data_IF_986020536023
#
_entry.id   IF_986020536023
#
_cell.length_a   1.000
_cell.length_b   1.000
_cell.length_c   1.000
_cell.angle_alpha   90.00
_cell.angle_beta   90.00
_cell.angle_gamma   90.00
#
_symmetry.space_group_name_H-M   'P 1'
#
loop_
_entity.id
_entity.type
_entity.pdbx_description
1 polymer ?
#
# COMPACT_ATOMS: atom_id res chain seq x y z
N UNK A 1 3.88 18.53 14.62
CA UNK A 1 4.59 16.97 14.90
C UNK A 1 5.01 16.19 13.81
N UNK A 2 5.72 15.51 13.89
CA UNK A 2 5.91 14.93 12.56
C UNK A 2 5.90 12.91 12.86
N UNK A 3 4.46 12.95 12.33
CA UNK A 3 4.13 11.94 12.43
C UNK A 3 4.27 10.99 11.11
N UNK A 4 3.49 10.03 11.06
CA UNK A 4 3.84 8.69 9.64
C UNK A 4 2.28 8.21 9.50
N UNK A 5 1.78 8.26 8.54
CA UNK A 5 0.66 7.45 8.26
C UNK A 5 0.86 6.16 7.32
N UNK A 6 0.85 4.93 7.25
CA UNK A 6 1.33 3.83 6.91
C UNK A 6 -0.22 3.64 6.33
N UNK A 7 -0.39 3.26 4.85
CA UNK A 7 -1.56 2.78 3.89
C UNK A 7 -1.28 1.55 3.91
N UNK A 8 -0.48 1.10 4.19
CA UNK A 8 -0.57 -0.77 3.78
C UNK A 8 0.16 -1.76 5.28
N UNK A 9 -0.46 -2.04 5.34
CA UNK A 9 0.36 -3.02 6.73
C UNK A 9 -0.56 -4.06 6.97
N UNK A 10 -0.14 -5.42 7.75
CA UNK A 10 -0.37 -6.65 7.97
C UNK A 10 -0.97 -6.26 9.30
N UNK A 11 -1.72 -6.28 9.99
CA UNK A 11 -2.08 -5.98 11.55
C UNK A 11 -3.30 -6.54 12.33
N UNK A 12 -4.22 -7.32 11.12
CA UNK A 12 -4.98 -8.08 11.62
C UNK A 12 -4.95 -9.63 12.04
N UNK A 13 -5.62 -10.12 12.59
CA UNK A 13 -5.55 -11.51 13.64
C UNK A 13 -5.91 -12.24 12.39
N UNK A 14 -6.00 -13.82 11.96
CA UNK A 14 -6.51 -14.69 11.09
C UNK A 14 -6.42 -14.07 9.58
N UNK A 15 -6.74 -12.90 9.32
CA UNK A 15 -6.12 -12.67 7.73
C UNK A 15 -5.07 -12.35 7.54
N UNK A 16 -4.56 -12.89 6.16
CA UNK A 16 -3.14 -13.18 6.19
C UNK A 16 -2.74 -11.79 5.04
N UNK A 17 -1.37 -11.21 4.97
CA UNK A 17 -1.19 -9.95 4.03
C UNK A 17 -0.89 -10.47 2.61
N UNK A 18 -0.77 -9.79 1.96
CA UNK A 18 -0.16 -10.00 0.59
C UNK A 18 1.51 -10.69 0.47
N UNK A 19 0.67 -12.07 0.17
CA UNK A 19 2.23 -13.16 0.17
C UNK A 19 2.51 -13.33 1.83
N UNK A 20 1.98 -13.42 2.44
CA UNK A 20 2.64 -13.65 3.91
C UNK A 20 0.98 -14.40 4.57
N UNK A 21 1.64 -15.18 5.62
CA UNK A 21 0.10 -15.84 6.70
C UNK A 21 -0.28 -14.75 7.36
N UNK A 22 -1.20 -15.12 7.97
CA UNK A 22 -1.77 -14.04 9.46
C UNK A 22 -1.42 -14.48 10.22
N UNK A 23 -1.46 -13.02 11.13
CA UNK A 23 -0.59 -12.62 12.20
C UNK A 23 -1.56 -13.57 13.07
N UNK A 24 -0.71 -13.97 14.49
CA UNK A 24 -0.95 -14.99 15.47
C UNK A 24 -1.62 -14.14 16.54
N UNK A 25 -2.56 -14.04 17.21
CA UNK A 25 -2.93 -12.96 18.78
C UNK A 25 -1.60 -12.85 19.42
N UNK A 26 -0.70 -13.27 19.98
CA UNK A 26 0.76 -12.61 20.65
C UNK A 26 1.29 -12.32 19.47
N UNK A 27 1.29 -12.30 18.29
CA UNK A 27 2.05 -10.78 17.02
C UNK A 27 1.29 -9.75 17.32
N UNK A 28 0.13 -9.45 17.58
CA UNK A 28 -0.49 -8.43 17.34
C UNK A 28 0.21 -7.31 18.29
N UNK A 29 0.28 -7.78 19.53
CA UNK A 29 0.48 -6.59 20.61
C UNK A 29 2.36 -5.95 19.75
N UNK A 30 2.96 -6.95 19.47
CA UNK A 30 4.06 -6.72 19.02
C UNK A 30 4.56 -5.87 17.50
N UNK A 31 3.57 -6.32 16.61
CA UNK A 31 3.06 -5.38 15.63
C UNK A 31 3.08 -3.93 15.68
N UNK A 32 1.68 -3.79 16.47
CA UNK A 32 1.15 -2.09 16.98
C UNK A 32 2.49 -2.13 18.07
N UNK A 33 3.18 -2.28 18.75
CA UNK A 33 4.13 -1.46 19.26
C UNK A 33 5.31 -1.14 18.40
N UNK A 34 5.97 -1.90 17.24
CA UNK A 34 6.57 -1.76 16.27
C UNK A 34 6.12 -0.11 15.35
N UNK A 35 5.29 -0.31 15.09
CA UNK A 35 3.70 1.04 14.84
C UNK A 35 4.20 1.67 15.40
N UNK A 36 4.06 2.22 16.60
CA UNK A 36 3.78 3.38 17.64
C UNK A 36 5.09 3.95 17.38
N UNK A 37 6.09 3.19 17.86
CA UNK A 37 7.55 3.35 17.76
C UNK A 37 8.13 4.00 16.26
N UNK A 38 7.77 3.38 15.45
CA UNK A 38 7.84 4.13 14.09
C UNK A 38 6.97 5.34 14.07
N UNK A 39 6.53 6.00 15.05
CA UNK A 39 5.71 7.32 15.60
C UNK A 39 4.75 7.28 13.94
N UNK A 40 3.76 6.11 14.22
CA UNK A 40 2.48 6.35 12.91
C UNK A 40 1.41 6.56 14.18
N UNK A 41 0.38 7.11 13.41
CA UNK A 41 -0.67 7.63 14.14
C UNK A 41 -1.72 7.02 13.29
N UNK A 42 -1.71 6.95 12.34
CA UNK A 42 -2.44 6.13 11.56
C UNK A 42 -2.34 5.18 10.74
N UNK A 43 -2.77 3.98 10.86
CA UNK A 43 -2.28 2.35 9.91
C UNK A 43 -3.55 2.49 9.06
N UNK A 44 -2.97 1.82 8.03
CA UNK A 44 -4.45 0.92 7.15
C UNK A 44 -4.29 -0.29 7.50
N UNK A 45 -5.35 -1.05 7.55
CA UNK A 45 -5.23 -2.33 8.10
C UNK A 45 -5.38 -3.24 6.25
N UNK A 46 -4.75 -3.72 6.24
CA UNK A 46 -4.91 -4.07 4.52
C UNK A 46 -4.44 -5.11 4.23
N UNK A 47 -5.35 -6.50 4.80
CA UNK A 47 -5.02 -7.83 4.54
C UNK A 47 -5.33 -7.86 2.85
N UNK A 48 -4.81 -9.48 2.55
CA UNK A 48 -4.75 -9.95 1.42
C UNK A 48 -6.41 -9.99 1.18
N UNK A 49 -7.27 -10.10 0.01
CA UNK A 49 -8.15 -10.11 -0.12
C UNK A 49 -8.17 -11.59 -1.11
N UNK A 50 -8.71 -12.63 -0.84
CA UNK A 50 -8.54 -13.83 -1.75
C UNK A 50 -10.09 -14.56 -2.20
N UNK A 51 -10.05 -13.82 -3.36
CA UNK A 51 -11.79 -14.74 -3.57
C UNK A 51 -11.86 -16.14 -4.38
N UNK A 52 -10.70 -16.68 -3.91
CA UNK A 52 -11.63 -17.80 -3.36
C UNK A 52 -11.46 -18.76 -2.30
N UNK A 53 -10.98 -18.18 -1.10
CA UNK A 53 -11.34 -18.65 0.24
C UNK A 53 -12.65 -17.31 0.57
N UNK A 54 -12.89 -16.21 0.09
CA UNK A 54 -13.81 -15.34 0.66
C UNK A 54 -14.71 -14.91 -0.18
N UNK A 55 -15.93 -15.01 0.37
CA UNK A 55 -17.30 -13.53 0.09
C UNK A 55 -16.91 -12.31 0.30
N UNK A 56 -16.97 -11.33 -0.49
CA UNK A 56 -16.25 -9.82 -0.89
C UNK A 56 -17.62 -9.55 0.63
N UNK A 57 -18.30 -9.09 1.15
CA UNK A 57 -18.92 -9.19 2.09
C UNK A 57 -19.04 -9.52 3.54
N UNK A 58 -18.28 -11.02 3.28
CA UNK A 58 -18.05 -11.54 4.28
C UNK A 58 -16.66 -11.41 4.92
N UNK A 59 -15.42 -11.11 4.35
CA UNK A 59 -14.40 -10.47 4.43
C UNK A 59 -14.78 -9.53 4.97
N UNK A 60 -15.15 -8.41 3.91
CA UNK A 60 -14.82 -6.90 4.52
C UNK A 60 -15.70 -7.11 6.14
N UNK A 61 -17.19 -7.62 6.35
CA UNK A 61 -17.41 -7.86 7.89
C UNK A 61 -16.39 -8.75 8.90
N UNK A 62 -15.82 -8.96 8.56
CA UNK A 62 -14.47 -9.88 9.07
C UNK A 62 -13.46 -9.13 9.69
N UNK A 63 -13.06 -7.94 8.40
CA UNK A 63 -12.23 -7.51 8.70
C UNK A 63 -11.94 -5.87 9.74
N UNK A 64 -13.72 -5.28 9.18
CA UNK A 64 -13.94 -4.74 10.29
C UNK A 64 -14.43 -4.78 11.92
N UNK A 65 -14.80 -6.32 11.97
CA UNK A 65 -14.86 -6.73 13.11
C UNK A 65 -13.50 -7.28 13.82
N UNK A 66 -12.42 -7.62 13.10
CA UNK A 66 -11.12 -7.43 13.71
C UNK A 66 -10.59 -6.25 13.93
N UNK A 67 -10.94 -4.89 13.45
CA UNK A 67 -10.90 -3.98 13.46
C UNK A 67 -11.12 -3.16 14.97
N UNK A 68 -12.19 -3.81 15.08
CA UNK A 68 -13.04 -3.03 16.23
C UNK A 68 -12.71 -3.47 17.76
N UNK A 69 -12.22 -5.16 17.98
CA UNK A 69 -11.54 -5.56 18.47
C UNK A 69 -10.19 -5.17 18.92
N UNK A 70 -9.69 -4.76 18.02
CA UNK A 70 -8.17 -4.19 18.36
C UNK A 70 -8.17 -2.57 18.90
N UNK A 71 -9.46 -1.69 18.74
CA UNK A 71 -9.35 -0.66 18.94
C UNK A 71 -8.56 0.11 19.86
N UNK A 72 -9.13 -0.77 20.86
CA UNK A 72 -8.57 -0.34 22.30
C UNK A 72 -7.39 -0.51 22.61
N UNK A 73 -6.48 -1.85 22.15
CA UNK A 73 -5.25 -2.32 22.36
C UNK A 73 -4.34 -1.71 21.23
N UNK A 74 -4.91 -0.42 20.25
CA UNK A 74 -4.35 -0.19 19.28
C UNK A 74 -4.00 1.67 19.64
N UNK A 75 -4.96 2.05 20.49
CA UNK A 75 -4.74 3.27 20.80
C UNK A 75 -3.57 3.87 21.18
N UNK A 76 -2.54 4.83 21.42
CA UNK A 76 -3.23 5.89 20.37
C UNK A 76 -3.55 6.32 19.03
N UNK A 77 -2.64 4.75 18.40
CA UNK A 77 -2.95 4.70 16.68
C UNK A 77 -4.08 4.11 16.21
N UNK A 78 -4.49 5.12 15.34
CA UNK A 78 -5.64 5.13 14.71
C UNK A 78 -5.51 3.79 13.39
N UNK A 79 -7.01 2.66 13.29
CA UNK A 79 -6.56 1.93 11.96
C UNK A 79 -7.96 2.58 11.46
N UNK A 80 -7.70 2.11 9.99
CA UNK A 80 -9.06 2.11 9.52
C UNK A 80 -8.93 1.03 8.35
N UNK A 81 -9.96 0.92 7.86
CA UNK A 81 -9.99 -0.46 6.79
C UNK A 81 -9.36 -0.14 5.66
N UNK A 82 -8.85 -1.42 4.65
CA UNK A 82 -8.35 -1.10 3.56
C UNK A 82 -8.59 -2.65 3.41
N UNK A 83 -7.76 -3.23 2.21
CA UNK A 83 -7.39 -4.76 1.67
C UNK A 83 -6.64 -4.26 0.03
N UNK A 84 -5.70 -5.42 0.12
CA UNK A 84 -4.84 -5.21 -0.95
C UNK A 84 -5.77 -6.72 -1.91
N UNK A 85 -6.54 -6.28 -3.52
CA UNK A 85 -7.41 -7.13 -4.23
C UNK A 85 -6.57 -7.10 -5.35
N UNK A 86 -7.08 -8.57 -5.62
CA UNK A 86 -6.09 -9.11 -7.07
C UNK A 86 -7.12 -8.28 -8.18
N UNK A 87 -5.85 -7.85 -8.74
CA UNK A 87 -6.50 -6.86 -10.46
C UNK A 87 -7.49 -7.93 -10.51
N UNK A 88 -6.77 -8.92 -11.55
CA UNK A 88 -8.65 -9.74 -11.95
C UNK A 88 -9.68 -9.19 -10.93
N UNK A 89 -9.79 -9.65 -10.32
CA UNK A 89 -10.91 -9.43 -9.15
C UNK A 89 -11.36 -7.57 -9.55
N UNK A 90 -10.59 -6.76 -9.30
CA UNK A 90 -10.81 -5.84 -9.67
C UNK A 90 -11.36 -5.21 -10.92
N UNK A 91 -10.77 -5.93 -11.95
CA UNK A 91 -11.35 -5.39 -13.59
C UNK A 91 -12.99 -6.45 -13.47
N UNK A 92 -13.18 -7.36 -13.08
CA UNK A 92 -14.18 -8.28 -12.75
C UNK A 92 -15.37 -7.62 -12.18
N UNK A 93 -15.01 -7.15 -11.27
CA UNK A 93 -15.67 -6.72 -9.97
C UNK A 93 -15.96 -5.03 -9.50
N UNK A 94 -16.02 -4.02 -10.63
CA UNK A 94 -15.84 -3.06 -10.64
C UNK A 94 -16.78 -2.20 -9.26
N UNK A 95 -17.89 -2.65 -9.14
CA UNK A 95 -19.22 -1.70 -8.44
C UNK A 95 -19.07 -1.96 -7.04
N UNK A 96 -18.17 -3.47 -6.60
CA UNK A 96 -18.12 -3.49 -5.59
C UNK A 96 -16.71 -3.15 -4.38
N UNK A 97 -15.83 -2.61 -5.45
CA UNK A 97 -14.60 -2.17 -4.52
C UNK A 97 -14.59 -1.27 -4.00
N UNK A 98 -15.49 -0.27 -3.66
CA UNK A 98 -15.64 1.07 -2.75
C UNK A 98 -15.22 0.51 -1.23
N UNK A 99 -16.06 -0.57 -0.70
CA UNK A 99 -15.75 -1.32 0.43
C UNK A 99 -14.41 -1.86 0.51
N UNK A 100 -13.61 -2.07 -0.19
CA UNK A 100 -12.08 -2.23 0.19
C UNK A 100 -11.41 -1.12 -0.30
N UNK A 101 -11.22 -0.26 -0.31
CA UNK A 101 -10.66 1.53 -0.27
C UNK A 101 -10.23 1.70 1.02
N UNK A 102 -9.03 2.09 0.92
CA UNK A 102 -8.14 2.69 2.14
C UNK A 102 -8.96 3.82 2.61
N UNK A 103 -9.84 3.04 4.04
CA UNK A 103 -10.30 4.06 5.08
C UNK A 103 -11.82 4.46 4.11
N UNK A 104 -12.38 5.87 4.25
CA UNK A 104 -13.25 6.49 3.55
C UNK A 104 -12.27 7.03 2.10
N UNK A 105 -11.26 6.55 1.82
CA UNK A 105 -10.53 7.27 0.54
C UNK A 105 -11.34 6.61 -0.82
N UNK A 106 -10.96 7.63 -2.07
CA UNK A 106 -11.24 7.39 -2.84
C UNK A 106 -9.66 6.25 -4.09
N UNK A 107 -9.18 6.14 -3.18
CA UNK A 107 -7.87 4.94 -3.45
C UNK A 107 -8.30 3.61 -2.68
N UNK A 108 -7.31 2.62 -3.51
CA UNK A 108 -7.75 0.96 -3.64
C UNK A 108 -6.37 0.55 -3.67
N UNK A 109 -6.07 -0.18 -2.77
CA UNK A 109 -4.79 -1.42 -2.81
C UNK A 109 -5.11 -2.61 -3.63
N UNK A 110 -4.22 -2.34 -4.81
CA UNK A 110 -4.49 -4.01 -6.14
C UNK A 110 -2.73 -4.05 -6.01
N UNK A 111 -3.27 -5.57 -5.75
CA UNK A 111 -1.95 -6.87 -6.35
C UNK A 111 -1.92 -7.29 -7.66
N UNK A 112 -0.80 -6.44 -8.46
CA UNK A 112 -1.19 -7.17 -9.46
C UNK A 112 -0.40 -8.31 -9.77
N UNK A 113 -0.63 -8.64 -11.18
CA UNK A 113 -0.28 -10.18 -11.54
C UNK A 113 1.11 -9.97 -11.89
N UNK A 114 2.04 -10.85 -12.18
CA UNK A 114 3.28 -11.37 -11.89
C UNK A 114 3.55 -12.13 -13.14
N UNK A 115 2.47 -11.01 -14.18
CA UNK A 115 3.02 -11.24 -15.73
C UNK A 115 3.53 -10.10 -16.77
N UNK A 116 4.20 -10.66 -17.69
CA UNK A 116 4.40 -9.23 -19.01
C UNK A 116 3.35 -7.94 -19.26
N UNK A 117 4.01 -6.78 -18.96
CA UNK A 117 3.26 -5.70 -18.97
C UNK A 117 2.80 -5.48 -20.71
N UNK A 118 1.64 -6.06 -20.77
CA UNK A 118 1.23 -5.37 -22.26
C UNK A 118 0.30 -4.28 -22.21
N UNK A 119 0.02 -4.02 -23.37
CA UNK A 119 -0.96 -2.45 -24.09
C UNK A 119 -2.03 -2.95 -23.47
N UNK A 120 -2.52 -4.40 -23.60
CA UNK A 120 -3.79 -4.89 -23.21
C UNK A 120 -4.31 -4.50 -21.67
N UNK A 121 -3.02 -4.92 -20.80
CA UNK A 121 -2.82 -5.09 -19.36
C UNK A 121 -2.98 -3.35 -19.15
N UNK A 122 -2.09 -2.54 -19.35
CA UNK A 122 -2.32 -0.96 -19.52
C UNK A 122 -3.62 -0.79 -19.68
N UNK A 123 -4.43 -0.74 -20.84
CA UNK A 123 -6.12 -0.30 -20.71
C UNK A 123 -6.75 -0.62 -20.01
N UNK A 124 -6.82 -2.34 -19.32
CA UNK A 124 -7.54 -2.98 -18.29
C UNK A 124 -7.08 -1.94 -17.00
N UNK A 125 -5.84 -1.24 -16.71
CA UNK A 125 -6.05 -0.20 -15.44
C UNK A 125 -6.42 1.12 -15.70
N UNK A 126 -6.25 1.46 -16.75
CA UNK A 126 -7.14 2.58 -17.21
C UNK A 126 -8.56 3.12 -17.06
N UNK A 127 -9.51 2.06 -17.98
CA UNK A 127 -10.57 1.41 -17.56
C UNK A 127 -11.34 1.55 -15.90
N UNK A 128 -10.54 0.08 -15.02
CA UNK A 128 -10.81 0.55 -14.06
C UNK A 128 -10.52 1.85 -12.89
N UNK A 129 -9.84 2.73 -13.10
CA UNK A 129 -10.39 4.14 -12.98
C UNK A 129 -11.72 4.53 -13.03
N UNK A 130 -11.96 4.32 -14.66
CA UNK A 130 -13.08 5.22 -14.65
C UNK A 130 -14.86 3.89 -14.25
N UNK A 131 -14.31 3.34 -14.63
CA UNK A 131 -15.77 2.48 -14.58
C UNK A 131 -15.83 1.96 -12.48
N UNK A 132 -15.11 1.92 -11.71
CA UNK A 132 -14.94 1.99 -10.45
C UNK A 132 -14.74 3.25 -9.45
N UNK A 133 -14.68 4.46 -10.27
CA UNK A 133 -14.40 5.34 -9.59
C UNK A 133 -13.16 5.54 -8.87
N UNK A 134 -12.72 4.86 -8.61
CA UNK A 134 -11.30 4.63 -7.50
C UNK A 134 -10.31 5.05 -8.32
N UNK A 135 -9.11 5.53 -7.62
CA UNK A 135 -7.82 5.74 -8.19
C UNK A 135 -7.01 4.32 -7.87
N UNK A 136 -6.69 3.73 -8.57
CA UNK A 136 -6.11 2.33 -7.98
C UNK A 136 -4.11 2.52 -7.58
N UNK A 137 -3.88 1.48 -6.67
CA UNK A 137 -2.05 1.65 -5.90
C UNK A 137 -1.80 0.16 -5.95
N UNK A 138 -0.69 0.33 -7.01
CA UNK A 138 0.04 -0.78 -6.89
C UNK A 138 0.97 -1.16 -6.07
N UNK A 139 0.35 -2.15 -4.88
CA UNK A 139 0.96 -2.64 -3.63
C UNK A 139 2.27 -3.30 -3.79
N UNK A 140 3.47 -2.72 -2.90
CA UNK A 140 4.99 -3.31 -3.04
C UNK A 140 5.08 -3.33 -4.32
N UNK A 141 5.06 -2.62 -5.07
CA UNK A 141 5.74 -2.52 -6.70
C UNK A 141 6.90 -3.29 -6.90
N UNK A 142 7.43 -3.24 -5.43
CA UNK A 142 9.22 -4.00 -5.65
C UNK A 142 9.36 -5.37 -5.89
N UNK A 143 8.30 -6.01 -5.42
CA UNK A 143 7.96 -7.32 -5.55
C UNK A 143 8.13 -7.92 -7.70
N UNK A 144 7.32 -6.85 -8.03
CA UNK A 144 8.00 -6.59 -9.66
C UNK A 144 8.94 -6.20 -10.36
N UNK A 145 10.30 -5.70 -9.41
CA UNK A 145 11.60 -5.77 -10.14
C UNK A 145 12.14 -6.43 -10.69
N UNK A 146 12.08 -7.82 -10.20
CA UNK A 146 13.44 -8.80 -11.35
C UNK A 146 12.26 -8.92 -12.91
N UNK A 147 11.07 -8.82 -13.28
CA UNK A 147 10.14 -9.15 -13.74
C UNK A 147 9.86 -7.58 -15.05
N UNK A 148 9.67 -6.92 -14.60
CA UNK A 148 9.61 -5.23 -15.03
C UNK A 148 10.61 -4.35 -15.30
N UNK A 149 11.38 -4.15 -16.30
CA UNK A 149 12.06 -2.93 -16.37
C UNK A 149 11.65 -1.47 -15.74
N UNK A 150 12.50 -0.71 -15.36
CA UNK A 150 12.35 0.80 -14.89
C UNK A 150 11.07 1.41 -15.86
N UNK A 151 11.55 1.43 -17.72
CA UNK A 151 10.45 1.71 -18.48
C UNK A 151 9.15 1.47 -18.30
N UNK A 152 9.07 -0.21 -18.32
CA UNK A 152 8.00 -0.49 -18.09
C UNK A 152 7.25 -0.12 -16.76
N UNK A 153 7.44 0.00 -15.47
CA UNK A 153 7.27 0.48 -14.32
C UNK A 153 6.87 2.11 -14.76
N UNK A 154 7.70 2.54 -15.39
CA UNK A 154 7.07 4.56 -15.77
C UNK A 154 6.05 4.31 -16.78
N UNK A 155 5.72 3.17 -17.80
CA UNK A 155 4.72 2.81 -18.71
C UNK A 155 3.48 2.72 -17.93
N UNK A 156 3.50 1.81 -16.70
CA UNK A 156 2.38 1.30 -15.97
C UNK A 156 1.61 2.68 -14.88
N UNK A 157 2.98 3.39 -14.84
CA UNK A 157 2.16 4.71 -14.13
C UNK A 157 1.35 5.68 -14.84
N UNK A 158 1.79 5.79 -16.00
CA UNK A 158 1.26 6.55 -17.38
C UNK A 158 -0.29 6.31 -17.02
N UNK A 159 -0.36 4.99 -17.34
CA UNK A 159 -1.74 4.02 -17.63
C UNK A 159 -2.67 4.28 -16.17
N UNK A 160 -2.31 4.94 -15.53
CA UNK A 160 -3.24 5.77 -14.63
C UNK A 160 -3.27 5.33 -13.09
N UNK A 161 -2.51 4.51 -12.51
CA UNK A 161 -2.21 3.49 -11.52
C UNK A 161 -0.87 4.13 -10.31
N UNK A 162 -1.08 4.53 -9.18
CA UNK A 162 0.12 4.79 -8.55
C UNK A 162 0.41 3.88 -8.25
N UNK A 163 2.04 4.05 -7.41
CA UNK A 163 2.91 3.09 -7.08
C UNK A 163 2.90 3.05 -5.95
N UNK A 164 3.27 2.41 -5.12
CA UNK A 164 3.48 1.99 -3.51
C UNK A 164 4.61 1.42 -3.54
N UNK A 165 5.97 1.54 -2.83
CA UNK A 165 7.16 1.03 -2.76
C UNK A 165 7.15 0.44 -1.54
N UNK A 166 7.58 -0.53 -0.94
CA UNK A 166 7.25 -1.38 -0.06
C UNK A 166 8.51 -0.72 1.13
N UNK A 167 8.58 -0.74 2.50
CA UNK A 167 9.89 -0.82 3.28
C UNK A 167 10.72 -1.41 2.59
N UNK A 168 10.59 -2.85 2.34
CA UNK A 168 12.10 -3.52 1.74
C UNK A 168 11.95 -3.32 0.74
N UNK A 169 11.75 -2.79 -0.62
CA UNK A 169 12.22 -1.81 -1.58
C UNK A 169 13.19 -1.15 -1.27
N UNK A 170 13.40 -0.63 -0.39
CA UNK A 170 14.32 0.84 0.07
C UNK A 170 15.74 0.08 0.68
N UNK A 171 15.29 -1.29 1.60
CA UNK A 171 16.24 -1.49 2.58
C UNK A 171 17.04 -2.65 1.73
N UNK A 172 16.46 -3.24 0.89
CA UNK A 172 17.59 -4.36 -0.07
C UNK A 172 18.35 -3.56 -0.89
N UNK A 173 19.76 -3.88 -0.90
CA UNK A 173 20.09 -2.73 -1.73
C UNK A 173 20.23 -3.33 -3.60
N UNK A 174 20.11 -4.38 -3.83
CA UNK A 174 19.56 -4.59 -5.22
C UNK A 174 18.52 -3.59 -5.74
N UNK A 175 17.41 -3.77 -5.07
CA UNK A 175 16.31 -2.91 -5.37
C UNK A 175 16.28 -1.49 -5.11
N UNK A 176 16.90 -0.72 -4.26
CA UNK A 176 17.25 0.61 -3.84
C UNK A 176 17.46 1.33 -4.70
N UNK A 177 18.22 1.19 -5.71
CA UNK A 177 18.33 2.30 -6.50
C UNK A 177 17.26 2.40 -7.44
N UNK A 178 16.67 1.88 -7.62
CA UNK A 178 15.13 1.33 -8.82
C UNK A 178 14.14 2.34 -7.69
N UNK A 179 14.48 1.90 -6.20
CA UNK A 179 13.18 2.20 -5.72
C UNK A 179 13.26 3.90 -5.69
N UNK A 180 15.19 4.45 -5.14
CA UNK A 180 14.94 5.81 -5.15
C UNK A 180 14.37 6.45 -6.60
N UNK A 181 15.28 6.05 -7.63
CA UNK A 181 14.71 6.05 -8.83
C UNK A 181 13.46 6.84 -9.09
N UNK A 182 12.66 5.95 -8.79
CA UNK A 182 11.06 6.07 -8.93
C UNK A 182 10.07 7.08 -7.76
N UNK A 183 11.06 7.30 -6.71
CA UNK A 183 10.59 8.45 -6.02
C UNK A 183 10.94 9.70 -6.30
N UNK A 184 12.59 9.94 -6.82
CA UNK A 184 13.13 10.91 -7.22
C UNK A 184 12.84 11.45 -8.55
N UNK A 185 11.98 10.61 -9.48
CA UNK A 185 11.36 10.93 -10.72
C UNK A 185 9.81 11.12 -10.09
N UNK A 186 9.14 10.91 -9.68
CA UNK A 186 7.74 11.10 -8.76
C UNK A 186 7.14 10.13 -9.68
N UNK A 187 7.57 8.39 -9.88
CA UNK A 187 6.95 7.49 -10.82
C UNK A 187 6.33 6.56 -9.66
N UNK A 188 6.82 6.40 -8.59
CA UNK A 188 6.42 5.98 -7.24
C UNK A 188 6.03 7.52 -6.48
N UNK A 189 4.82 6.85 -5.34
CA UNK A 189 3.83 8.06 -4.81
C UNK A 189 3.84 7.52 -3.23
N UNK A 190 3.70 6.48 -2.73
CA UNK A 190 3.91 5.71 -1.57
C UNK A 190 5.44 5.09 -0.87
N UNK A 191 5.08 5.04 0.22
CA UNK A 191 5.83 4.22 0.77
C UNK A 191 5.37 3.56 2.11
N UNK A 192 5.22 2.33 1.85
CA UNK A 192 4.54 1.82 3.19
C UNK A 192 5.02 0.56 4.08
N UNK A 193 5.22 0.17 4.88
CA UNK A 193 5.70 -1.53 5.78
C UNK A 193 5.16 -2.27 4.84
N UNK A 194 4.25 -2.59 4.17
CA UNK A 194 3.90 -3.47 3.21
C UNK A 194 3.49 -4.92 3.81
N UNK A 195 3.53 -5.50 2.61
CA UNK A 195 3.34 -7.53 3.30
C UNK A 195 4.85 -7.77 4.13
N UNK A 196 5.16 -7.48 4.76
CA UNK A 196 6.16 -7.72 5.85
C UNK A 196 6.14 -8.98 6.58
N UNK A 197 6.81 -9.73 6.57
CA UNK A 197 6.62 -11.36 7.93
C UNK A 197 6.86 -10.34 8.89
N UNK A 198 6.12 -11.27 10.05
CA UNK A 198 6.19 -10.87 11.58
C UNK A 198 7.74 -11.14 11.87
N UNK A 199 8.38 -12.18 11.72
CA UNK A 199 9.74 -12.29 12.02
C UNK A 199 10.70 -11.48 11.32
N UNK A 200 10.26 -10.41 10.58
CA UNK A 200 11.16 -8.99 9.68
C UNK A 200 10.86 -7.71 10.80
N UNK A 201 11.54 -7.45 11.70
CA UNK A 201 10.93 -5.98 11.97
C UNK A 201 10.86 -4.87 10.84
N UNK A 202 9.88 -4.22 11.14
CA UNK A 202 8.82 -2.99 10.11
C UNK A 202 9.82 -2.44 9.44
N UNK A 203 11.33 -1.72 10.12
CA UNK A 203 11.99 -1.11 9.91
C UNK A 203 11.21 0.40 8.86
N UNK A 204 10.46 0.74 8.77
CA UNK A 204 9.90 1.64 8.16
C UNK A 204 10.61 3.03 8.18
N UNK A 205 11.11 3.31 9.58
CA UNK A 205 11.45 4.73 10.27
C UNK A 205 13.29 4.49 9.40
N UNK A 206 13.85 3.12 9.24
CA UNK A 206 15.23 3.31 8.42
C UNK A 206 14.84 3.46 7.18
N UNK A 207 13.61 2.80 6.10
CA UNK A 207 13.44 3.22 5.03
C UNK A 207 13.23 4.68 4.79
N UNK A 208 12.52 4.92 5.38
CA UNK A 208 12.37 6.69 5.56
C UNK A 208 13.94 7.60 5.48
N UNK A 209 14.28 6.97 6.48
CA UNK A 209 16.41 7.89 6.68
C UNK A 209 16.90 7.71 5.21
N UNK A 210 16.75 6.46 4.57
CA UNK A 210 17.43 6.11 3.07
C UNK A 210 16.89 7.31 2.21
N UNK A 211 15.50 7.41 2.76
CA UNK A 211 14.96 8.54 1.54
C UNK A 211 15.44 9.62 2.13
N UNK A 212 15.34 10.35 3.05
CA UNK A 212 15.75 11.35 3.48
C UNK A 212 17.01 11.96 3.11
N UNK A 213 18.34 10.95 3.36
CA UNK A 213 19.37 11.27 2.73
C UNK A 213 19.66 11.53 1.27
N UNK A 214 19.24 10.44 0.67
CA UNK A 214 18.95 9.96 -0.51
C UNK A 214 18.36 11.12 -1.42
N UNK A 215 17.19 11.98 -0.98
CA UNK A 215 16.57 12.89 -2.01
C UNK A 215 16.78 14.11 -1.47
N UNK A 216 16.34 15.47 -2.21
CA UNK A 216 16.09 16.57 -1.58
C UNK A 216 14.66 16.83 -0.94
N UNK A 217 15.33 17.50 0.33
CA UNK A 217 13.89 17.86 1.64
C UNK A 217 12.86 17.98 1.28
N UNK A 218 12.75 18.87 -0.11
CA UNK A 218 10.95 19.23 -0.52
C UNK A 218 10.77 18.02 -0.87
N UNK A 219 11.37 17.03 -1.91
CA UNK A 219 10.55 15.56 -2.62
C UNK A 219 10.38 14.53 -1.06
N UNK A 220 11.31 14.58 -0.20
CA UNK A 220 11.19 13.68 1.07
C UNK A 220 10.08 14.31 2.24
N UNK A 221 9.39 15.32 2.11
CA UNK A 221 8.45 15.87 2.49
C UNK A 221 7.31 15.49 2.22
N UNK A 222 7.08 15.59 0.50
CA UNK A 222 5.83 15.36 0.17
C UNK A 222 5.73 13.62 0.08
N UNK A 223 6.72 12.76 -0.60
CA UNK A 223 6.75 11.68 -0.19
C UNK A 223 5.73 10.78 0.92
N UNK A 224 6.85 11.67 2.21
CA UNK A 224 6.19 11.63 3.90
C UNK A 224 4.97 12.01 3.80
N UNK A 225 4.27 13.15 3.10
CA UNK A 225 2.77 13.41 3.43
C UNK A 225 1.79 13.05 2.16
N UNK A 226 1.90 12.75 1.33
CA UNK A 226 1.00 11.70 0.35
C UNK A 226 0.12 10.90 0.70
N UNK A 227 0.51 9.83 1.97
CA UNK A 227 -0.25 9.20 2.86
C UNK A 227 -0.93 9.40 3.62
N UNK A 228 -1.27 10.68 3.84
CA UNK A 228 -1.57 11.38 4.53
C UNK A 228 -2.65 12.14 3.87
N UNK A 229 -2.27 12.68 2.63
CA UNK A 229 -3.12 12.93 1.57
C UNK A 229 -4.32 12.60 1.51
N UNK A 230 -3.85 11.53 0.48
CA UNK A 230 -4.87 10.27 0.21
C UNK A 230 -5.72 9.78 1.10
N UNK A 231 -5.80 9.77 2.61
CA UNK A 231 -6.82 9.70 3.10
C UNK A 231 -7.87 10.53 3.76
N UNK A 232 -7.37 11.56 2.91
CA UNK A 232 -8.54 13.22 2.94
C UNK A 232 -9.00 13.33 1.75
N UNK A 233 -8.03 12.32 0.57
CA UNK A 233 -8.93 12.43 -0.77
C UNK A 233 -8.36 13.71 -1.44
N UNK A 234 -7.01 14.26 -0.77
CA UNK A 234 -6.36 15.04 -1.16
C UNK A 234 -5.26 14.21 -2.75
N UNK A 235 -5.08 14.86 -3.51
CA UNK A 235 -4.34 14.26 -4.74
C UNK A 235 -3.01 14.17 -4.17
N UNK A 236 -2.51 13.20 -3.90
CA UNK A 236 -0.75 13.34 -3.90
C UNK A 236 -0.31 14.18 -4.77
N UNK A 237 0.96 14.69 -4.64
CA UNK A 237 2.07 15.76 -5.07
C UNK A 237 1.69 15.44 -6.30
N UNK A 238 1.84 14.59 -7.23
CA UNK A 238 2.34 14.08 -8.55
C UNK A 238 0.84 14.63 -9.71
N UNK A 239 0.02 14.54 -9.34
CA UNK A 239 -1.22 15.06 -10.25
C UNK A 239 -0.46 16.58 -10.74
N UNK A 240 0.18 17.61 -10.41
CA UNK A 240 0.71 18.98 -10.92
C UNK A 240 2.00 18.97 -11.64
N UNK A 241 0.89 18.65 -13.15
CA UNK A 241 1.77 19.13 -14.31
C UNK A 241 2.05 20.85 -14.31
N UNK A 242 3.20 21.26 -13.74
CA UNK A 242 3.82 22.21 -14.22
C UNK A 242 4.26 22.24 -15.66
#
# INVERSE_FOLDING_TARGET
MNYYVDMHTNILPELAGLGQRALTAPEIPARLDALRDSNMKIAAASPYFDPEKYEPAAFIALRDQKIAALADAASPLRIVGSAVVPFEFCCENPRILRQFAIGSSDYILVDLPRVQLTEEFCDRISRLHIVSGLCPVAADIDRHYTLWSPEELIALRKCGILLQISADGLLRQEFRKLSLFLLANQHAHFIATGGRSITEPLRFIEAMRIVQRSLPAQLYRRIKNNAGMLLSNAEPSSFIEE
#
